data_IF_610597060086
#
_entry.id   IF_610597060086
#
_cell.length_a   1.000
_cell.length_b   1.000
_cell.length_c   1.000
_cell.angle_alpha   90.00
_cell.angle_beta   90.00
_cell.angle_gamma   90.00
#
_symmetry.space_group_name_H-M   'P 1'
#
loop_
_entity.id
_entity.type
_entity.pdbx_description
1 polymer ?
#
# COMPACT_ATOMS: atom_id res chain seq x y z
N UNK A 1 -5.54 11.08 6.29
CA UNK A 1 -5.84 9.44 5.91
C UNK A 1 -7.63 8.88 6.89
N UNK A 2 -8.58 9.32 5.72
CA UNK A 2 -9.83 9.62 6.34
C UNK A 2 -10.71 8.33 5.99
N UNK A 3 -11.20 7.25 6.93
CA UNK A 3 -11.70 5.91 6.53
C UNK A 3 -10.96 4.90 6.25
N UNK A 4 -9.54 5.01 6.31
CA UNK A 4 -8.22 3.70 6.12
C UNK A 4 -8.65 2.78 7.31
N UNK A 5 -8.20 1.66 7.07
CA UNK A 5 -8.38 0.37 8.02
C UNK A 5 -6.99 -0.09 7.93
N UNK A 6 -6.10 -0.14 8.97
CA UNK A 6 -4.84 -0.88 9.37
C UNK A 6 -5.13 -1.65 10.13
N UNK A 7 -5.18 -3.30 9.34
CA UNK A 7 -5.66 -4.42 10.71
C UNK A 7 -4.61 -4.58 11.34
N UNK A 8 -4.59 -5.90 11.79
CA UNK A 8 -3.49 -5.71 13.29
C UNK A 8 -2.00 -6.46 12.41
N UNK A 9 -1.14 -5.99 12.93
CA UNK A 9 -0.11 -6.62 13.47
C UNK A 9 0.72 -5.56 11.69
N UNK A 10 0.26 -4.85 11.20
CA UNK A 10 0.40 -4.11 10.32
C UNK A 10 1.97 -2.77 10.99
N UNK A 11 2.87 -3.25 9.62
CA UNK A 11 4.27 -2.39 10.15
C UNK A 11 3.81 -1.27 9.18
N UNK A 12 3.88 0.24 9.62
CA UNK A 12 3.92 1.26 9.14
C UNK A 12 4.78 2.15 8.82
N UNK A 13 5.68 2.35 8.26
CA UNK A 13 6.93 2.94 8.32
C UNK A 13 6.84 4.73 8.11
N UNK A 14 7.88 5.66 8.27
CA UNK A 14 7.90 6.82 8.36
C UNK A 14 7.73 7.47 7.14
N UNK A 15 6.42 8.64 7.22
CA UNK A 15 6.32 9.73 6.35
C UNK A 15 5.50 8.65 5.27
N UNK A 16 4.62 7.71 5.33
CA UNK A 16 3.72 7.01 4.48
C UNK A 16 2.69 8.43 4.55
N UNK A 17 2.17 8.05 3.63
CA UNK A 17 0.81 8.53 2.94
C UNK A 17 -0.05 7.75 2.57
N UNK A 18 -1.28 7.50 3.01
CA UNK A 18 -2.00 6.75 2.83
C UNK A 18 -3.46 7.63 2.78
N UNK A 19 -4.04 7.42 1.77
CA UNK A 19 -5.15 8.24 0.96
C UNK A 19 -6.32 7.97 1.78
N UNK A 20 -8.01 8.30 1.42
CA UNK A 20 -8.93 7.76 1.72
C UNK A 20 -9.04 6.19 1.48
N UNK A 21 -10.13 5.70 1.82
CA UNK A 21 -10.94 4.54 1.82
C UNK A 21 -9.17 3.53 1.85
N UNK A 22 -8.50 3.44 2.53
CA UNK A 22 -7.25 2.32 1.86
C UNK A 22 -7.14 1.39 3.24
N UNK A 23 -7.85 -0.16 2.87
CA UNK A 23 -8.03 -0.83 4.08
C UNK A 23 -6.63 -1.99 3.79
N UNK A 24 -5.49 -1.76 4.88
CA UNK A 24 -4.64 -2.64 4.67
C UNK A 24 -5.01 -4.07 5.55
N UNK A 25 -4.14 -5.31 4.67
CA UNK A 25 -4.74 -6.62 5.67
C UNK A 25 -3.61 -6.62 6.53
N UNK A 26 -3.84 -7.25 6.81
CA UNK A 26 -3.39 -8.35 8.49
C UNK A 26 -1.53 -8.57 7.82
N UNK A 27 -0.73 -8.16 8.55
CA UNK A 27 0.45 -8.35 8.42
C UNK A 27 1.19 -7.70 7.23
N UNK A 28 0.58 -6.71 6.40
CA UNK A 28 1.11 -5.71 5.33
C UNK A 28 2.55 -5.03 6.20
N UNK A 29 3.25 -4.96 5.26
CA UNK A 29 4.21 -4.15 5.53
C UNK A 29 4.60 -3.14 4.74
N UNK A 30 4.36 -2.12 5.00
CA UNK A 30 4.76 -0.76 4.33
C UNK A 30 6.03 0.19 5.10
N UNK A 31 7.06 -0.03 3.83
CA UNK A 31 8.13 0.61 4.19
C UNK A 31 7.74 2.42 4.13
N UNK A 32 9.16 3.25 4.27
CA UNK A 32 9.39 4.33 4.55
C UNK A 32 8.78 5.07 3.22
N UNK A 33 8.24 6.27 3.31
CA UNK A 33 8.22 7.14 2.43
C UNK A 33 7.64 6.22 1.23
N UNK A 34 6.04 5.55 1.42
CA UNK A 34 5.30 5.29 0.02
C UNK A 34 4.36 5.82 0.58
N UNK A 35 3.71 5.95 -0.66
CA UNK A 35 2.49 6.94 -1.23
C UNK A 35 0.98 5.62 -1.78
N UNK A 36 0.17 5.66 -0.81
CA UNK A 36 -1.00 5.00 -1.64
C UNK A 36 -1.77 5.41 -2.01
N UNK A 37 -2.58 5.47 -3.10
CA UNK A 37 -3.34 6.91 -3.42
C UNK A 37 -4.91 5.56 -2.94
N UNK A 38 -6.31 6.96 -3.00
CA UNK A 38 -7.15 6.58 -2.24
C UNK A 38 -7.91 4.78 -3.08
N UNK A 39 -8.64 5.05 -2.44
CA UNK A 39 -9.65 4.03 -2.33
C UNK A 39 -8.70 2.49 -3.47
N UNK A 40 -7.61 2.24 -2.75
CA UNK A 40 -6.38 0.98 -2.80
C UNK A 40 -6.74 0.50 -1.80
N UNK A 41 -6.25 -0.96 -1.87
CA UNK A 41 -6.60 -2.01 -0.60
C UNK A 41 -5.13 -3.07 -0.89
N UNK A 42 -4.43 -3.26 0.08
CA UNK A 42 -3.25 -3.95 0.22
C UNK A 42 -3.72 -5.42 0.93
N UNK A 43 -3.46 -6.18 0.09
CA UNK A 43 -3.89 -7.61 0.79
C UNK A 43 -2.67 -8.11 1.76
N UNK A 44 -3.09 -8.87 2.38
CA UNK A 44 -2.83 -9.49 3.55
C UNK A 44 -0.97 -10.15 3.23
N UNK A 45 0.04 -9.72 4.56
CA UNK A 45 1.32 -10.89 3.88
C UNK A 45 2.25 -9.91 2.95
N UNK A 46 1.52 -8.59 2.72
CA UNK A 46 1.85 -8.19 1.30
C UNK A 46 2.99 -6.87 1.53
N UNK A 47 4.09 -6.53 1.25
CA UNK A 47 5.18 -5.79 1.33
C UNK A 47 5.49 -4.69 0.53
N UNK A 48 5.33 -3.43 0.52
CA UNK A 48 5.59 -2.29 -0.16
C UNK A 48 6.87 -2.03 0.21
N UNK A 49 7.91 -1.93 -0.79
CA UNK A 49 8.98 -1.03 -0.65
C UNK A 49 8.57 0.29 -0.60
N UNK A 50 10.03 0.67 0.17
CA UNK A 50 10.24 2.31 0.25
C UNK A 50 10.40 3.08 -1.21
N UNK A 51 9.53 4.66 -0.81
CA UNK A 51 9.25 5.40 -2.00
C UNK A 51 8.83 4.95 -2.72
N UNK A 52 8.16 3.42 -2.98
CA UNK A 52 7.17 2.71 -3.91
C UNK A 52 5.95 4.28 -3.97
N UNK A 53 4.58 3.62 -4.98
CA UNK A 53 4.01 3.99 -5.31
C UNK A 53 2.33 3.63 -5.97
N UNK A 54 1.27 3.23 -4.81
CA UNK A 54 0.42 2.56 -5.20
C UNK A 54 -0.47 4.02 -6.29
N UNK A 55 -1.41 3.83 -6.98
CA UNK A 55 -1.97 4.45 -7.72
C UNK A 55 -3.29 4.29 -7.18
N UNK A 56 -4.32 4.91 -7.47
CA UNK A 56 -5.59 5.20 -6.87
C UNK A 56 -6.65 3.85 -7.17
N UNK A 57 -7.19 3.26 -6.62
CA UNK A 57 -8.13 2.11 -7.02
C UNK A 57 -7.48 0.99 -6.75
N UNK A 58 -6.35 1.05 -7.03
CA UNK A 58 -5.67 -0.50 -6.80
C UNK A 58 -5.53 -1.67 -5.94
N UNK A 59 -5.83 -2.79 -6.54
CA UNK A 59 -5.37 -4.05 -5.45
C UNK A 59 -4.25 -4.66 -5.45
N UNK A 60 -3.70 -4.30 -4.43
CA UNK A 60 -2.21 -4.78 -4.32
C UNK A 60 -2.03 -6.21 -3.60
N UNK A 61 -1.69 -7.01 -4.69
CA UNK A 61 -1.72 -8.75 -4.33
C UNK A 61 -0.43 -9.10 -4.16
N UNK A 62 0.35 -8.27 -4.77
CA UNK A 62 1.56 -8.71 -4.54
C UNK A 62 2.81 -7.44 -3.91
N UNK A 63 3.85 -8.08 -3.77
CA UNK A 63 5.07 -7.12 -3.08
C UNK A 63 5.05 -6.40 -4.20
N UNK A 64 5.67 -4.91 -3.62
CA UNK A 64 5.61 -3.97 -4.25
C UNK A 64 7.53 -3.50 -4.17
N UNK A 65 8.28 -3.73 -5.23
CA UNK A 65 9.58 -3.04 -5.08
C UNK A 65 10.03 -1.92 -4.88
N UNK A 66 11.18 -1.71 -3.66
CA UNK A 66 11.34 -0.59 -3.64
C UNK A 66 11.34 0.58 -5.02
N UNK A 67 10.58 1.62 -4.99
CA UNK A 67 10.72 2.66 -5.83
C UNK A 67 9.39 2.14 -6.99
N UNK A 68 9.32 1.19 -7.13
CA UNK A 68 8.64 0.59 -7.97
C UNK A 68 6.84 1.29 -7.84
N UNK A 69 6.06 0.94 -8.73
CA UNK A 69 4.76 1.84 -9.17
C UNK A 69 3.74 0.57 -9.48
N UNK A 70 2.51 0.90 -8.37
CA UNK A 70 1.47 -0.42 -8.87
C UNK A 70 0.14 0.42 -9.03
N UNK A 71 -0.45 0.28 -10.48
CA UNK A 71 -1.48 0.58 -10.92
C UNK A 71 -2.52 -0.51 -11.47
N UNK A 72 -3.96 0.21 -11.37
CA UNK A 72 -5.04 -0.58 -11.54
C UNK A 72 -5.60 -1.74 -10.57
N UNK A 73 -6.47 -2.60 -10.99
CA UNK A 73 -7.19 -3.29 -10.67
C UNK A 73 -6.54 -4.39 -9.97
N UNK A 74 -5.20 -4.36 -10.54
CA UNK A 74 -4.26 -5.36 -9.84
C UNK A 74 -3.02 -4.85 -9.85
N UNK A 75 -1.93 -5.23 -9.01
CA UNK A 75 -1.04 -4.72 -8.87
C UNK A 75 0.11 -5.26 -9.75
N UNK A 76 0.75 -4.23 -10.83
CA UNK A 76 1.93 -3.95 -11.88
C UNK A 76 2.61 -3.85 -11.58
N UNK A 77 4.05 -4.25 -11.62
CA UNK A 77 5.58 -3.80 -11.08
C UNK A 77 5.89 -2.95 -12.11
N UNK A 78 6.15 -2.01 -12.14
CA UNK A 78 7.19 -0.83 -12.85
C UNK A 78 8.44 -0.74 -12.93
#
# INVERSE_FOLDING_TARGET
MVSSHIAHDCFVGNNVIIANNVPLGGHAHIEDNVIIGGNSAVQQFTRIGKMAMVGGMCGVVKDVIPYGMAFGNRSVLQ
#
